data_IF_189126606086
#
_entry.id   IF_189126606086
#
_cell.length_a   1.000
_cell.length_b   1.000
_cell.length_c   1.000
_cell.angle_alpha   90.00
_cell.angle_beta   90.00
_cell.angle_gamma   90.00
#
_symmetry.space_group_name_H-M   'P 1'
#
loop_
_entity.id
_entity.type
_entity.pdbx_description
1 polymer ?
#
# COMPACT_ATOMS: atom_id res chain seq x y z
N UNK A 1 6.14 -7.16 -0.05
CA UNK A 1 6.97 -6.69 1.07
C UNK A 1 7.03 -7.59 1.96
N UNK A 2 7.97 -6.83 2.81
CA UNK A 2 9.03 -7.85 3.55
C UNK A 2 8.56 -8.18 5.27
N UNK A 3 8.29 -8.27 6.08
CA UNK A 3 8.00 -8.66 7.25
C UNK A 3 8.08 -7.16 8.03
N UNK A 4 9.66 -6.68 7.54
CA UNK A 4 10.12 -5.46 8.45
C UNK A 4 9.63 -4.17 7.46
N UNK A 5 9.44 -4.22 6.40
CA UNK A 5 8.93 -3.32 5.18
C UNK A 5 7.93 -2.38 6.17
N UNK A 6 7.42 -1.08 6.11
CA UNK A 6 6.54 -0.04 6.86
C UNK A 6 5.25 0.14 5.52
N UNK A 7 6.05 1.25 4.90
CA UNK A 7 4.93 1.58 3.96
C UNK A 7 4.90 0.61 2.48
N UNK A 8 6.29 0.83 1.87
CA UNK A 8 6.29 0.07 0.85
C UNK A 8 5.41 0.69 -0.35
N UNK A 9 6.65 1.47 -1.36
CA UNK A 9 6.05 2.08 -2.63
C UNK A 9 5.75 0.90 -3.87
N UNK A 10 7.08 -0.01 -3.83
CA UNK A 10 6.71 -1.07 -4.84
C UNK A 10 5.09 -1.69 -4.69
N UNK A 11 4.62 -2.35 -4.00
CA UNK A 11 3.50 -2.82 -4.34
C UNK A 11 2.56 -1.81 -5.18
N UNK A 12 2.55 -0.32 -4.87
CA UNK A 12 1.48 0.78 -5.22
C UNK A 12 1.96 0.64 -6.77
N UNK A 13 3.41 1.33 -7.09
CA UNK A 13 4.09 1.24 -8.37
C UNK A 13 3.67 0.05 -9.33
N UNK A 14 3.60 -1.29 -8.77
CA UNK A 14 3.19 -2.68 -9.52
C UNK A 14 1.86 -2.05 -9.68
N UNK A 15 1.06 -2.06 -8.82
CA UNK A 15 -0.52 -1.96 -8.86
C UNK A 15 -0.59 -0.84 -10.15
N UNK A 16 -0.17 0.61 -10.03
CA UNK A 16 -0.33 1.63 -10.93
C UNK A 16 0.53 1.76 -12.45
N UNK A 17 1.07 0.14 -12.55
CA UNK A 17 1.67 -0.30 -14.06
C UNK A 17 0.73 -1.41 -14.13
N UNK A 18 -0.18 -1.58 -13.85
CA UNK A 18 -1.27 -2.55 -14.03
C UNK A 18 -1.15 -4.19 -13.96
N UNK A 19 0.17 -4.18 -12.79
CA UNK A 19 0.56 -5.78 -12.45
C UNK A 19 0.31 -6.50 -11.18
N UNK A 20 -0.20 -7.36 -11.01
CA UNK A 20 -0.63 -7.75 -9.78
C UNK A 20 0.38 -7.88 -8.78
N UNK A 21 -0.05 -7.80 -7.68
CA UNK A 21 0.96 -7.81 -6.37
C UNK A 21 0.73 -9.25 -5.73
N UNK A 22 1.64 -9.99 -4.82
CA UNK A 22 1.71 -11.14 -3.48
C UNK A 22 2.71 -10.58 -2.80
N UNK A 23 1.89 -10.02 -1.65
CA UNK A 23 2.25 -10.00 -0.10
C UNK A 23 2.46 -10.50 0.74
N UNK A 24 3.33 -10.63 2.00
CA UNK A 24 3.23 -11.29 3.11
C UNK A 24 2.09 -11.02 3.64
N UNK A 25 0.99 -11.51 4.38
CA UNK A 25 0.12 -10.99 5.02
C UNK A 25 0.51 -10.06 6.82
N UNK A 26 0.85 -8.64 6.33
CA UNK A 26 1.36 -8.24 7.36
C UNK A 26 0.43 -7.02 7.58
N UNK A 27 0.00 -6.54 9.05
CA UNK A 27 -0.92 -5.49 8.99
C UNK A 27 -0.74 -4.66 8.48
N UNK A 28 0.22 -4.07 7.91
CA UNK A 28 0.67 -2.61 7.14
C UNK A 28 0.53 -3.00 5.67
N UNK A 29 0.32 -4.14 5.06
CA UNK A 29 0.33 -4.66 3.80
C UNK A 29 -1.44 -4.54 3.74
N UNK A 30 -2.04 -5.14 4.60
CA UNK A 30 -3.63 -5.14 4.93
C UNK A 30 -3.54 -3.42 4.56
N UNK A 31 -3.21 -2.35 5.58
CA UNK A 31 -3.24 -1.10 5.18
C UNK A 31 -3.31 -0.31 3.97
N UNK A 32 -2.38 -0.84 3.74
CA UNK A 32 -1.71 -0.04 2.16
C UNK A 32 -2.73 -0.81 1.16
N UNK A 33 -2.39 -2.07 0.84
CA UNK A 33 -3.03 -2.26 -0.09
C UNK A 33 -4.59 -3.08 -0.01
N UNK A 34 -5.23 -3.40 1.19
CA UNK A 34 -6.65 -4.15 0.98
C UNK A 34 -6.96 -5.22 0.49
N UNK A 35 -7.76 -5.13 -0.37
CA UNK A 35 -8.11 -6.50 -1.53
C UNK A 35 -7.36 -6.07 -2.91
N UNK A 36 -6.73 -5.10 -3.26
CA UNK A 36 -5.64 -5.32 -4.35
C UNK A 36 -4.68 -5.90 -4.23
N UNK A 37 -4.57 -7.13 -3.53
CA UNK A 37 -3.22 -7.77 -3.59
C UNK A 37 -3.50 -9.01 -2.87
N UNK A 38 -2.96 -9.97 -3.38
CA UNK A 38 -3.37 -11.76 -2.63
C UNK A 38 -1.86 -11.59 -1.71
N UNK A 39 -2.67 -12.72 -0.40
CA UNK A 39 -1.81 -12.47 0.69
C UNK A 39 -1.18 -13.84 1.40
N UNK A 40 -0.46 -13.92 1.64
CA UNK A 40 -0.11 -15.28 1.69
C UNK A 40 0.91 -15.55 3.48
N UNK A 41 0.81 -16.28 4.74
CA UNK A 41 0.54 -16.02 6.11
C UNK A 41 2.28 -15.92 6.09
N UNK A 42 2.68 -16.66 5.35
CA UNK A 42 4.51 -17.24 5.74
C UNK A 42 5.04 -17.36 4.18
N UNK A 43 6.58 -17.39 3.98
CA UNK A 43 7.00 -17.55 2.98
C UNK A 43 7.06 -19.10 2.73
N UNK A 44 5.94 -19.99 2.62
CA UNK A 44 6.11 -21.31 2.18
C UNK A 44 5.97 -21.37 0.66
N UNK A 45 6.63 -22.21 0.51
CA UNK A 45 6.67 -22.55 -1.57
C UNK A 45 5.24 -22.75 -2.22
N UNK A 46 4.82 -23.94 -1.12
CA UNK A 46 3.42 -24.27 -1.77
C UNK A 46 2.48 -22.92 -1.73
N UNK A 47 2.63 -22.57 -1.22
CA UNK A 47 1.38 -20.96 -0.57
C UNK A 47 1.91 -20.06 -1.62
N UNK A 48 2.94 -20.11 -1.97
CA UNK A 48 3.66 -19.29 -3.02
C UNK A 48 3.41 -19.45 -4.45
N UNK A 49 3.43 -20.77 -4.76
CA UNK A 49 2.88 -21.56 -5.96
C UNK A 49 1.42 -21.60 -6.28
N UNK A 50 0.55 -21.70 -4.94
CA UNK A 50 -0.63 -21.88 -4.94
C UNK A 50 -1.04 -20.24 -5.68
N UNK A 51 -0.79 -19.61 -5.00
CA UNK A 51 -0.87 -17.83 -5.43
C UNK A 51 -0.58 -17.14 -6.49
N UNK A 52 0.88 -18.02 -6.89
CA UNK A 52 0.90 -17.45 -8.32
C UNK A 52 0.45 -18.06 -9.67
N UNK A 53 -0.09 -19.27 -9.25
CA UNK A 53 -1.21 -19.99 -10.04
C UNK A 53 -2.47 -19.31 -10.52
N UNK A 54 -3.00 -18.43 -9.34
CA UNK A 54 -3.76 -17.86 -9.49
C UNK A 54 -3.80 -16.40 -10.20
N UNK A 55 -2.46 -15.78 -9.96
CA UNK A 55 -2.28 -14.73 -10.73
C UNK A 55 -1.88 -14.65 -12.02
N UNK A 56 -1.21 -15.85 -12.42
CA UNK A 56 -1.27 -16.23 -13.86
C UNK A 56 -2.39 -17.29 -14.43
N UNK A 57 -3.07 -17.84 -14.42
CA UNK A 57 -4.13 -18.63 -15.03
C UNK A 57 -5.18 -18.07 -14.51
N UNK A 58 -6.10 -17.32 -13.33
CA UNK A 58 -7.17 -16.82 -13.38
C UNK A 58 -7.54 -15.33 -13.50
N UNK A 59 -7.67 -14.99 -15.03
CA UNK A 59 -8.19 -13.88 -14.90
C UNK A 59 -8.97 -12.82 -14.72
N UNK A 60 -10.01 -13.16 -14.48
CA UNK A 60 -10.92 -12.91 -13.52
C UNK A 60 -10.90 -12.35 -11.88
N UNK A 61 -9.63 -13.13 -11.48
CA UNK A 61 -9.07 -12.45 -10.05
C UNK A 61 -8.44 -11.88 -10.34
N UNK A 62 -7.14 -11.51 -11.20
CA UNK A 62 -5.95 -10.51 -12.04
C UNK A 62 -7.41 -9.34 -11.99
N UNK A 63 -8.28 -9.31 -12.59
CA UNK A 63 -8.97 -8.05 -13.14
C UNK A 63 -9.55 -7.78 -11.84
N UNK A 64 -10.57 -8.25 -11.07
CA UNK A 64 -10.96 -7.89 -9.76
C UNK A 64 -9.67 -7.09 -8.77
N UNK A 65 -9.00 -7.77 -8.84
CA UNK A 65 -7.49 -7.22 -7.84
C UNK A 65 -7.05 -5.95 -8.40
N UNK A 66 -6.99 -5.93 -9.49
CA UNK A 66 -6.70 -5.12 -10.03
C UNK A 66 -7.69 -3.41 -9.87
N UNK A 67 -8.81 -4.17 -10.40
CA UNK A 67 -9.44 -2.70 -10.22
C UNK A 67 -10.16 -2.76 -8.41
N UNK A 68 -9.87 -3.45 -7.54
CA UNK A 68 -9.68 -2.53 -6.65
C UNK A 68 -8.09 -1.82 -6.15
N UNK A 69 -6.86 -2.20 -6.74
CA UNK A 69 -5.82 -1.21 -7.11
C UNK A 69 -6.56 0.33 -7.78
N UNK A 70 -7.13 0.18 -8.72
CA UNK A 70 -7.31 1.61 -9.15
C UNK A 70 -8.31 2.03 -7.55
N UNK A 71 -8.47 1.58 -7.16
CA UNK A 71 -9.26 2.32 -5.55
C UNK A 71 -8.34 2.54 -4.81
N UNK A 72 -7.55 1.59 -4.10
CA UNK A 72 -6.40 2.00 -3.76
C UNK A 72 -5.48 3.22 -3.82
N UNK A 73 -4.98 3.44 -5.33
CA UNK A 73 -4.10 4.12 -5.64
C UNK A 73 -4.96 5.30 -5.38
N UNK A 74 -6.12 5.67 -6.27
CA UNK A 74 -6.83 6.69 -5.60
C UNK A 74 -7.19 7.43 -4.39
N UNK A 75 -6.13 6.68 -3.05
CA UNK A 75 -6.10 6.95 -1.63
C UNK A 75 -4.78 7.60 -1.85
N UNK A 76 -3.96 7.80 -2.66
CA UNK A 76 -2.88 8.80 -2.60
C UNK A 76 -2.48 9.71 -3.72
N UNK A 77 -1.74 10.67 -3.20
CA UNK A 77 -1.34 11.73 -3.89
C UNK A 77 -0.21 12.28 -3.31
N UNK A 78 0.83 12.69 -4.34
CA UNK A 78 2.23 13.26 -3.96
C UNK A 78 2.04 14.84 -4.02
N UNK A 79 0.87 15.78 -4.08
CA UNK A 79 0.63 17.01 -4.31
C UNK A 79 -0.44 16.69 -3.07
N UNK A 80 -1.12 15.73 -2.49
CA UNK A 80 -1.63 15.78 -1.34
C UNK A 80 -0.95 16.09 -0.33
N UNK A 81 -0.11 15.16 -0.01
CA UNK A 81 0.85 14.72 1.12
C UNK A 81 2.10 16.27 0.92
N UNK A 82 2.56 16.44 -0.29
CA UNK A 82 3.32 17.96 -0.08
C UNK A 82 2.28 18.70 0.72
N UNK A 83 0.97 19.32 -0.10
CA UNK A 83 0.48 20.47 1.04
C UNK A 83 0.10 19.84 2.16
N UNK A 84 -0.01 18.82 2.15
CA UNK A 84 -0.72 19.05 3.79
C UNK A 84 0.63 18.69 4.77
N UNK A 85 1.87 18.04 4.40
CA UNK A 85 3.21 18.59 4.83
C UNK A 85 2.93 19.91 5.27
N UNK A 86 3.08 20.93 3.91
CA UNK A 86 3.32 22.18 4.24
C UNK A 86 2.84 22.94 5.61
N UNK A 87 1.35 22.74 5.13
CA UNK A 87 0.18 23.11 6.33
C UNK A 87 0.77 23.16 7.91
N UNK A 88 1.09 22.30 8.16
CA UNK A 88 2.14 21.64 9.62
C UNK A 88 2.88 22.21 9.66
N UNK A 89 4.00 22.55 8.41
CA UNK A 89 5.13 23.20 8.34
C UNK A 89 5.03 24.94 9.49
N UNK A 90 3.89 25.29 8.33
CA UNK A 90 3.70 26.91 8.26
C UNK A 90 3.02 27.34 9.77
N UNK A 91 2.10 25.96 10.14
CA UNK A 91 1.31 26.16 11.16
C UNK A 91 2.45 26.32 12.39
N UNK A 92 3.43 25.49 12.45
CA UNK A 92 4.32 25.21 14.02
C UNK A 92 5.65 26.20 13.89
N UNK A 93 5.92 26.67 12.51
CA UNK A 93 6.55 28.17 12.32
C UNK A 93 6.14 29.45 12.72
N UNK A 94 4.90 29.46 12.80
CA UNK A 94 4.11 30.86 12.64
C UNK A 94 4.56 31.67 14.20
N UNK A 95 4.96 32.95 14.37
CA UNK A 95 5.12 33.16 16.06
C UNK A 95 3.74 32.96 16.51
N UNK A 96 3.78 32.34 17.93
CA UNK A 96 2.40 32.34 18.75
C UNK A 96 2.69 30.77 19.18
N UNK A 97 2.76 29.71 18.17
CA UNK A 97 3.04 28.17 18.38
C UNK A 97 3.51 27.68 19.99
N UNK A 98 2.23 28.21 20.24
CA UNK A 98 2.63 27.51 21.85
C UNK A 98 2.78 26.72 22.07
N UNK A 99 4.03 25.38 22.56
CA UNK A 99 4.11 24.17 22.89
C UNK A 99 3.95 23.13 22.22
N UNK A 100 4.73 22.25 21.52
CA UNK A 100 4.71 20.97 21.31
C UNK A 100 4.45 20.04 23.01
N UNK A 101 2.83 19.55 22.98
CA UNK A 101 3.00 18.49 23.97
C UNK A 101 2.89 17.16 23.57
N UNK A 102 3.79 16.55 23.75
CA UNK A 102 3.79 15.14 23.36
C UNK A 102 2.49 14.39 23.88
N UNK A 103 2.06 13.53 23.43
CA UNK A 103 1.37 12.21 24.47
C UNK A 103 2.02 11.31 24.58
#
# INVERSE_FOLDING_TARGET
MSEYEGFGLTPLEALASGLPVLLLDTPVAREVCGDAALYVAHPDPALIEAALSTLLFDAAARERMLDEGRRVLARYSWTDCARRVLEVLVEAGSPGATGFAPR
#
